data_IF_289120870932
#
_entry.id   IF_289120870932
#
_cell.length_a   1.000
_cell.length_b   1.000
_cell.length_c   1.000
_cell.angle_alpha   90.00
_cell.angle_beta   90.00
_cell.angle_gamma   90.00
#
_symmetry.space_group_name_H-M   'P 1'
#
loop_
_entity.id
_entity.type
_entity.pdbx_description
1 polymer ?
#
# COMPACT_ATOMS: atom_id res chain seq x y z
N UNK A 1 -3.46 21.26 -4.38
CA UNK A 1 -4.50 20.42 -4.14
C UNK A 1 -4.26 19.77 -3.20
N UNK A 2 -5.47 19.60 -2.25
CA UNK A 2 -5.09 18.21 -0.73
C UNK A 2 -6.04 17.04 -1.03
N UNK A 3 -5.28 16.25 -1.04
CA UNK A 3 -5.65 14.22 -1.61
C UNK A 3 -5.74 14.23 0.24
N UNK A 4 -6.80 13.19 0.32
CA UNK A 4 -6.55 12.56 1.58
C UNK A 4 -7.04 10.94 1.52
N UNK A 5 -6.11 9.97 1.33
CA UNK A 5 -6.86 8.84 0.63
C UNK A 5 -6.58 7.76 2.19
N UNK A 6 -7.45 7.03 2.55
CA UNK A 6 -7.12 6.76 3.75
C UNK A 6 -7.72 4.69 3.22
N UNK A 7 -6.66 4.32 3.85
CA UNK A 7 -6.93 2.86 3.59
C UNK A 7 -5.89 1.97 3.35
N UNK A 8 -5.61 0.41 2.81
CA UNK A 8 -4.74 -0.68 2.67
C UNK A 8 -3.23 -0.18 2.14
N UNK A 9 -2.31 0.00 2.67
CA UNK A 9 -1.20 -0.22 2.55
C UNK A 9 -0.63 -1.01 2.50
N UNK A 10 0.14 -1.83 1.57
CA UNK A 10 0.68 -3.50 1.49
C UNK A 10 2.03 -3.29 0.76
N UNK A 11 3.10 -4.22 1.69
CA UNK A 11 4.18 -4.04 0.69
C UNK A 11 4.04 -5.98 -0.28
N UNK A 12 3.81 -5.43 -1.58
CA UNK A 12 3.97 -6.27 -2.58
C UNK A 12 4.96 -7.05 -3.53
N UNK A 13 4.82 -8.02 -2.77
CA UNK A 13 6.25 -8.92 -3.57
C UNK A 13 5.41 -9.71 -5.19
N UNK A 14 6.27 -9.21 -6.17
CA UNK A 14 5.80 -9.65 -7.62
C UNK A 14 6.33 -10.72 -8.18
N UNK A 15 6.28 -11.77 -8.48
CA UNK A 15 6.63 -12.86 -9.34
C UNK A 15 6.60 -12.66 -10.84
N UNK A 16 7.05 -12.26 -11.81
CA UNK A 16 6.96 -12.21 -13.43
C UNK A 16 7.28 -13.98 -13.56
N UNK A 17 6.64 -14.70 -14.26
CA UNK A 17 6.84 -16.03 -15.08
C UNK A 17 6.26 -15.74 -16.20
N UNK A 18 7.23 -16.28 -17.62
CA UNK A 18 6.57 -16.55 -19.07
C UNK A 18 6.10 -17.92 -18.78
N UNK A 19 5.01 -18.61 -17.85
CA UNK A 19 3.81 -19.57 -18.09
C UNK A 19 3.26 -19.67 -16.85
N UNK A 20 2.09 -20.13 -16.93
CA UNK A 20 1.21 -20.25 -16.07
C UNK A 20 1.64 -21.16 -14.82
N UNK A 21 1.54 -21.09 -13.48
CA UNK A 21 2.00 -21.54 -12.20
C UNK A 21 1.93 -22.73 -12.34
N UNK A 22 2.42 -23.90 -12.01
CA UNK A 22 2.01 -25.57 -11.77
C UNK A 22 2.34 -25.72 -10.11
N UNK A 23 1.23 -25.75 -9.62
CA UNK A 23 1.23 -25.79 -8.29
C UNK A 23 1.37 -26.81 -7.07
N UNK A 24 2.51 -28.22 -8.20
CA UNK A 24 2.85 -29.04 -8.06
C UNK A 24 4.33 -29.32 -7.53
N UNK A 25 4.86 -28.19 -8.33
CA UNK A 25 6.21 -28.23 -8.10
C UNK A 25 7.11 -26.70 -8.02
N UNK A 26 8.11 -26.63 -7.70
CA UNK A 26 8.74 -24.96 -7.78
C UNK A 26 8.66 -24.82 -8.49
N UNK A 27 8.45 -23.38 -9.00
CA UNK A 27 8.56 -22.64 -10.38
C UNK A 27 9.77 -21.55 -9.99
N UNK A 28 10.65 -21.27 -10.40
CA UNK A 28 11.50 -20.15 -11.09
C UNK A 28 11.00 -18.95 -11.43
N UNK A 29 11.14 -17.70 -10.95
CA UNK A 29 10.78 -16.42 -11.61
C UNK A 29 11.94 -16.00 -12.75
N UNK A 30 11.15 -15.54 -13.71
CA UNK A 30 12.25 -14.74 -15.05
C UNK A 30 12.44 -13.61 -14.31
N UNK A 31 11.73 -12.64 -12.89
CA UNK A 31 12.17 -11.39 -12.71
C UNK A 31 11.11 -11.18 -11.19
N UNK A 32 11.51 -10.44 -10.23
CA UNK A 32 10.42 -9.91 -9.29
C UNK A 32 10.88 -8.50 -8.93
N UNK A 33 9.58 -8.15 -8.60
CA UNK A 33 9.72 -6.35 -7.95
C UNK A 33 9.17 -6.54 -6.36
N UNK A 34 9.33 -5.46 -5.75
CA UNK A 34 9.24 -5.28 -4.51
C UNK A 34 8.78 -3.60 -4.40
N UNK A 35 6.69 -3.66 -4.09
CA UNK A 35 7.16 -2.11 -4.09
C UNK A 35 6.06 -1.47 -3.28
N UNK A 36 5.34 -0.75 -2.62
CA UNK A 36 4.18 -0.34 -1.95
C UNK A 36 3.14 -0.34 -2.63
N UNK A 37 2.09 -1.28 -2.35
CA UNK A 37 0.85 -1.49 -2.86
C UNK A 37 -0.28 -1.40 -2.15
N UNK A 38 -1.36 -1.63 -2.20
CA UNK A 38 -3.12 -1.62 -1.63
C UNK A 38 -3.34 -0.74 -2.25
N UNK A 39 -4.29 -0.97 -2.66
CA UNK A 39 -5.90 0.56 -3.32
C UNK A 39 -5.60 1.45 -3.09
N UNK A 40 -5.48 2.12 -1.63
CA UNK A 40 -5.35 3.39 -1.23
C UNK A 40 -4.10 4.25 -1.50
N UNK A 41 -3.17 2.98 -1.53
CA UNK A 41 -1.94 3.74 -1.75
C UNK A 41 -1.79 3.57 -3.64
N UNK A 42 -1.96 3.08 -4.21
CA UNK A 42 -2.19 3.39 -5.74
C UNK A 42 -2.83 4.20 -5.98
N UNK A 43 -4.20 4.84 -5.48
CA UNK A 43 -4.46 6.30 -6.09
C UNK A 43 -3.71 7.15 -5.18
N UNK A 44 -3.24 7.17 -4.29
CA UNK A 44 -2.57 8.18 -3.71
C UNK A 44 -1.38 8.71 -4.41
N UNK A 45 -0.40 7.16 -4.69
CA UNK A 45 1.21 7.81 -6.00
C UNK A 45 0.26 8.26 -7.00
N UNK A 46 -1.04 7.61 -7.72
CA UNK A 46 -1.32 8.21 -9.18
C UNK A 46 -1.80 9.85 -9.13
N UNK A 47 -2.52 9.91 -8.05
CA UNK A 47 -3.61 11.19 -7.83
C UNK A 47 -1.85 12.22 -7.86
N UNK A 48 -0.45 11.88 -7.16
CA UNK A 48 0.66 12.70 -6.54
C UNK A 48 1.66 12.25 -8.56
N UNK A 49 1.22 11.57 -8.77
CA UNK A 49 1.86 11.11 -10.38
C UNK A 49 1.35 12.50 -11.48
N UNK A 50 0.24 12.32 -11.28
CA UNK A 50 -0.81 13.44 -12.28
C UNK A 50 -0.70 14.43 -11.72
N UNK A 51 -0.75 14.94 -10.34
CA UNK A 51 -0.31 16.72 -9.96
C UNK A 51 1.07 16.97 -10.50
N UNK A 52 1.76 15.82 -10.55
CA UNK A 52 3.53 16.07 -11.25
C UNK A 52 3.52 16.55 -12.61
N UNK A 53 2.65 15.89 -13.55
CA UNK A 53 2.38 16.26 -15.18
C UNK A 53 1.92 17.89 -15.32
N UNK A 54 1.24 18.19 -14.47
CA UNK A 54 0.37 19.36 -13.94
C UNK A 54 1.59 20.84 -14.40
N UNK A 55 2.24 21.30 -15.84
CA UNK A 55 2.80 22.48 -15.12
C UNK A 55 2.21 24.02 -15.16
N UNK A 56 1.01 24.23 -15.11
CA UNK A 56 0.11 25.28 -14.99
C UNK A 56 -0.44 25.52 -13.69
N UNK A 57 0.26 24.71 -12.93
CA UNK A 57 -0.78 25.14 -11.72
C UNK A 57 -0.24 25.91 -10.78
N UNK A 58 -0.69 27.34 -10.26
CA UNK A 58 -0.14 28.25 -9.34
C UNK A 58 0.93 27.85 -8.51
N UNK A 59 2.12 27.83 -8.68
CA UNK A 59 3.02 27.31 -7.88
C UNK A 59 2.80 27.88 -6.42
N UNK A 60 1.94 28.99 -6.02
CA UNK A 60 1.81 29.61 -4.48
C UNK A 60 1.18 28.61 -4.24
N UNK A 61 0.40 27.70 -3.98
CA UNK A 61 0.18 26.57 -3.09
C UNK A 61 0.40 25.34 -3.68
N UNK A 62 1.26 24.79 -2.99
CA UNK A 62 1.68 23.38 -3.17
C UNK A 62 0.58 21.74 -3.03
N UNK A 63 1.15 21.28 -3.96
CA UNK A 63 -0.23 19.97 -3.41
C UNK A 63 0.24 19.23 -2.43
N UNK A 64 -0.49 18.80 -1.78
CA UNK A 64 -0.42 17.87 -0.99
C UNK A 64 -1.07 16.33 -1.04
N UNK A 65 -0.60 15.26 -0.90
CA UNK A 65 -1.68 13.95 -1.05
C UNK A 65 -1.07 13.36 -0.22
N UNK A 66 -1.87 13.20 0.98
CA UNK A 66 -1.68 12.44 2.45
C UNK A 66 -2.49 10.65 2.70
N UNK A 67 -1.69 10.05 2.78
CA UNK A 67 -2.26 8.95 3.02
C UNK A 67 -2.09 8.54 4.15
N UNK A 68 -3.36 8.03 4.92
CA UNK A 68 -3.67 7.57 6.20
C UNK A 68 -3.64 6.23 6.10
N UNK A 69 -3.03 5.61 6.72
CA UNK A 69 -3.13 3.83 6.08
C UNK A 69 -2.70 3.38 7.82
N UNK A 70 -2.50 2.45 8.10
CA UNK A 70 -2.15 1.25 9.13
C UNK A 70 -0.69 0.36 8.84
N UNK A 71 0.59 1.87 8.89
CA UNK A 71 1.52 1.40 8.23
C UNK A 71 2.39 0.27 9.30
N UNK A 72 2.49 0.59 10.16
CA UNK A 72 3.07 0.06 11.29
C UNK A 72 4.60 0.51 11.70
N UNK A 73 5.62 -0.03 11.60
CA UNK A 73 6.56 -0.29 12.35
C UNK A 73 7.66 -1.28 12.15
N UNK A 74 8.86 -0.84 12.19
CA UNK A 74 10.58 -2.18 11.68
C UNK A 74 10.53 -1.89 10.37
N UNK A 75 11.35 -2.55 9.84
CA UNK A 75 12.47 -2.60 8.46
C UNK A 75 11.44 -2.13 7.50
N UNK A 76 10.27 -2.61 6.89
CA UNK A 76 9.69 -3.04 6.03
C UNK A 76 8.66 -1.87 5.88
N UNK A 77 8.33 -0.95 7.22
CA UNK A 77 7.25 0.01 7.59
C UNK A 77 8.14 1.24 6.96
N UNK A 78 9.44 0.96 7.19
CA UNK A 78 10.25 2.24 7.19
C UNK A 78 10.44 2.77 5.52
N UNK A 79 10.55 1.18 4.75
CA UNK A 79 11.68 1.38 3.16
C UNK A 79 9.94 1.55 2.22
N UNK A 80 8.54 1.30 3.24
CA UNK A 80 7.19 1.53 2.61
C UNK A 80 7.05 3.07 2.08
N UNK A 81 7.68 4.12 3.67
CA UNK A 81 7.58 4.84 4.03
C UNK A 81 8.33 5.85 2.89
N UNK A 82 9.55 5.34 2.93
CA UNK A 82 10.88 6.17 2.13
C UNK A 82 10.11 6.04 0.28
N UNK A 83 9.42 5.01 -0.09
CA UNK A 83 9.11 4.66 -1.26
C UNK A 83 8.00 5.68 -1.69
N UNK A 84 6.76 5.68 -0.43
CA UNK A 84 5.75 6.85 -1.12
C UNK A 84 6.36 8.32 -0.76
N UNK A 85 6.67 8.67 0.36
CA UNK A 85 8.22 9.60 0.23
C UNK A 85 8.36 10.47 -0.99
N UNK A 86 9.20 9.12 -1.78
CA UNK A 86 9.89 9.51 -3.06
C UNK A 86 8.69 9.80 -4.30
N UNK A 87 7.74 8.58 -4.09
CA UNK A 87 6.33 9.27 -4.86
C UNK A 87 6.02 10.77 -4.50
N UNK A 88 6.27 11.61 -3.62
CA UNK A 88 5.54 12.73 -2.80
C UNK A 88 4.25 12.59 -2.36
N UNK A 89 4.19 11.43 -1.51
CA UNK A 89 2.89 11.12 -0.52
C UNK A 89 3.19 11.16 0.51
N UNK A 90 2.58 12.08 1.67
CA UNK A 90 2.70 12.09 2.83
C UNK A 90 2.05 10.98 3.74
N UNK A 91 2.72 10.13 4.24
CA UNK A 91 1.87 8.65 4.87
C UNK A 91 1.82 9.31 6.64
N UNK A 92 0.70 9.30 7.07
CA UNK A 92 0.36 9.27 8.16
C UNK A 92 -0.16 7.89 8.70
N UNK A 93 0.65 7.45 9.77
CA UNK A 93 -0.04 5.85 10.37
C UNK A 93 -1.25 5.80 11.10
N UNK A 94 -1.66 5.39 10.92
CA UNK A 94 -3.40 5.13 11.54
C UNK A 94 -3.10 3.86 12.06
N UNK A 95 -2.10 3.04 12.45
CA UNK A 95 -2.01 1.77 13.11
C UNK A 95 -2.71 2.30 14.39
N UNK A 96 -3.04 1.12 15.25
CA UNK A 96 -3.58 1.07 16.57
C UNK A 96 -2.19 0.63 17.23
N UNK A 97 -1.76 1.76 17.92
CA UNK A 97 -0.33 1.41 19.05
C UNK A 97 -0.71 0.21 20.10
N UNK A 98 -1.77 -0.29 20.11
CA UNK A 98 -2.34 -1.55 21.12
C UNK A 98 -2.55 -2.98 19.92
N UNK A 99 -2.12 -2.61 19.07
CA UNK A 99 -2.22 -3.94 18.31
C UNK A 99 -1.06 -4.85 18.19
N UNK A 100 -1.00 -6.18 18.31
CA UNK A 100 0.06 -7.23 18.17
C UNK A 100 0.84 -6.99 17.07
N UNK A 101 0.16 -6.50 16.24
CA UNK A 101 0.46 -7.06 13.90
C UNK A 101 1.20 -5.91 14.37
N UNK A 102 2.23 -5.41 13.89
CA UNK A 102 3.12 -3.74 14.03
C UNK A 102 3.45 -3.68 12.51
N UNK A 103 3.84 -5.27 11.71
CA UNK A 103 4.36 -4.77 9.91
C UNK A 103 3.09 -4.35 9.53
N UNK A 104 4.05 -3.53 8.09
CA UNK A 104 2.66 -3.31 7.21
C UNK A 104 2.07 -4.81 6.75
N UNK A 105 0.77 -5.10 5.63
CA UNK A 105 0.49 -6.08 5.13
C UNK A 105 1.02 -6.82 4.22
N UNK A 106 1.61 -7.85 3.38
CA UNK A 106 2.09 -7.95 2.68
C UNK A 106 0.84 -9.08 1.97
N UNK A 107 1.08 -8.47 0.08
CA UNK A 107 1.14 -8.93 -0.70
C UNK A 107 1.96 -9.83 -1.88
N UNK A 108 1.62 -11.20 -1.64
CA UNK A 108 2.71 -12.18 -2.58
C UNK A 108 1.60 -12.30 -3.85
N UNK A 109 2.45 -11.29 -5.38
CA UNK A 109 1.38 -11.38 -6.67
C UNK A 109 2.32 -12.39 -7.81
N UNK A 110 1.60 -13.68 -8.08
CA UNK A 110 2.14 -14.18 -9.42
C UNK A 110 1.62 -13.81 -10.11
N UNK A 111 2.44 -12.99 -10.99
CA UNK A 111 2.25 -12.29 -12.83
C UNK A 111 2.23 -13.84 -13.92
N UNK A 112 1.64 -13.93 -14.68
CA UNK A 112 1.79 -15.19 -15.34
C UNK A 112 1.18 -14.39 -17.31
N UNK A 113 1.49 -14.74 -18.19
CA UNK A 113 0.86 -14.46 -19.31
C UNK A 113 -0.50 -15.21 -19.52
N UNK A 114 -1.44 -15.89 -18.63
CA UNK A 114 -2.44 -15.88 -18.60
C UNK A 114 -3.54 -15.16 -17.17
N UNK A 115 -2.73 -14.35 -16.69
CA UNK A 115 -3.20 -13.46 -15.97
C UNK A 115 -2.39 -13.11 -14.62
N UNK A 116 -2.89 -12.77 -13.53
CA UNK A 116 -2.13 -13.21 -11.71
C UNK A 116 -3.15 -13.30 -10.98
N UNK A 117 -2.35 -14.02 -9.63
CA UNK A 117 -2.85 -14.35 -8.44
C UNK A 117 -1.99 -13.60 -8.10
N UNK A 118 -2.94 -13.34 -6.55
CA UNK A 118 -2.87 -12.60 -5.57
C UNK A 118 -3.14 -13.06 -3.95
N UNK A 119 -2.34 -13.37 -3.47
CA UNK A 119 -2.21 -13.88 -1.84
C UNK A 119 -2.20 -12.53 -1.35
N UNK A 120 -3.06 -12.21 -0.49
CA UNK A 120 -2.58 -10.86 0.71
C UNK A 120 -2.98 -11.46 1.99
N UNK A 121 -2.36 -10.85 3.39
CA UNK A 121 -2.72 -10.56 4.41
C UNK A 121 -3.52 -10.11 4.67
N UNK A 122 -3.76 -8.99 4.11
CA UNK A 122 -5.30 -7.69 3.85
C UNK A 122 -4.67 -6.96 5.43
N UNK A 123 -5.62 -6.19 5.49
CA UNK A 123 -5.84 -5.23 6.63
C UNK A 123 -6.50 -5.98 7.59
N UNK A 124 -5.89 -6.65 8.42
CA UNK A 124 -6.24 -7.15 9.92
C UNK A 124 -7.12 -6.24 10.66
N UNK A 125 -8.14 -5.79 10.26
CA UNK A 125 -8.72 -4.53 11.43
C UNK A 125 -9.25 -5.36 12.61
N UNK A 126 -8.61 -5.36 13.51
CA UNK A 126 -9.39 -6.09 14.50
C UNK A 126 -10.26 -4.69 14.83
N UNK A 127 -11.37 -5.18 14.71
CA UNK A 127 -12.86 -3.95 15.38
C UNK A 127 -12.77 -4.62 16.48
N UNK A 128 -12.54 -4.19 18.31
CA UNK A 128 -12.88 -4.14 18.88
C UNK A 128 -13.93 -4.05 19.09
N UNK A 129 -14.71 -4.40 20.26
CA UNK A 129 -16.23 -4.52 20.58
C UNK A 129 -16.51 -2.65 20.00
N UNK A 130 -17.54 -2.68 19.31
CA UNK A 130 -17.90 -0.82 19.61
C UNK A 130 -18.57 -0.95 20.64
N UNK A 131 -17.89 -0.01 21.46
CA UNK A 131 -18.71 0.42 22.91
C UNK A 131 -19.89 1.14 22.49
N UNK A 132 -21.24 0.74 22.31
CA UNK A 132 -22.11 1.87 21.92
C UNK A 132 -22.08 2.34 23.09
N UNK A 133 -22.13 3.83 23.07
CA UNK A 133 -22.52 4.62 24.04
C UNK A 133 -23.83 4.54 24.50
N UNK A 134 -24.18 4.21 25.35
CA UNK A 134 -25.49 4.41 25.72
C UNK A 134 -25.96 5.99 26.09
N UNK A 135 -26.67 6.49 25.04
CA UNK A 135 -27.24 8.11 25.38
C UNK A 135 -28.19 7.56 26.79
N UNK A 136 -27.72 8.08 27.47
CA UNK A 136 -28.49 8.53 28.83
C UNK A 136 -28.07 9.65 29.40
#
# INVERSE_FOLDING_TARGET
>A
MHALLAGLTTLDVIHALDHEPNTTTKTTCIDHAMAAGGPATNAAVTIAALDALQPDRNADAPSAVTLLTALGEGAIARTLAEDLANCRVDVRDAGDPASSVREPAISSIIEHPGGRMVASTNARVWAGPVVAGRAA
#
